data_IF_318997127720
#
_entry.id   IF_318997127720
#
_cell.length_a   1.000
_cell.length_b   1.000
_cell.length_c   1.000
_cell.angle_alpha   90.00
_cell.angle_beta   90.00
_cell.angle_gamma   90.00
#
_symmetry.space_group_name_H-M   'P 1'
#
loop_
_entity.id
_entity.type
_entity.pdbx_description
1 polymer ?
#
# COMPACT_ATOMS: atom_id res chain seq x y z
N UNK A 1 -31.34 14.23 7.82
CA UNK A 1 -30.20 15.39 7.51
C UNK A 1 -30.82 16.67 7.98
N UNK A 2 -29.50 17.32 8.72
CA UNK A 2 -29.88 18.58 8.74
C UNK A 2 -29.23 19.85 8.04
N UNK A 3 -30.02 20.94 7.88
CA UNK A 3 -29.43 22.26 7.22
C UNK A 3 -27.86 22.70 7.55
N UNK A 4 -28.04 22.22 8.96
CA UNK A 4 -26.02 22.51 9.38
C UNK A 4 -25.59 21.35 8.64
N UNK A 5 -25.80 20.73 8.59
CA UNK A 5 -25.03 19.11 7.84
C UNK A 5 -24.68 19.53 6.25
N UNK A 6 -25.84 20.20 5.59
CA UNK A 6 -25.97 20.68 4.18
C UNK A 6 -25.01 21.64 4.27
N UNK A 7 -24.63 22.87 5.19
CA UNK A 7 -24.03 23.88 5.23
C UNK A 7 -22.34 23.22 5.57
N UNK A 8 -22.09 22.44 6.40
CA UNK A 8 -20.50 21.61 6.39
C UNK A 8 -20.65 21.00 5.31
N UNK A 9 -21.21 20.67 4.57
CA UNK A 9 -20.37 19.54 3.44
C UNK A 9 -20.36 20.47 2.38
N UNK A 10 -20.94 21.84 2.27
CA UNK A 10 -20.88 22.46 1.45
C UNK A 10 -19.44 23.28 1.56
N UNK A 11 -18.99 23.64 2.48
CA UNK A 11 -18.09 23.98 3.28
C UNK A 11 -16.46 23.38 3.02
N UNK A 12 -17.04 22.43 3.16
CA UNK A 12 -15.80 21.13 2.92
C UNK A 12 -15.84 20.93 1.31
N UNK A 13 -16.44 21.44 0.62
CA UNK A 13 -16.16 21.03 -1.03
C UNK A 13 -16.74 19.91 -1.58
N UNK A 14 -18.24 19.42 -0.42
CA UNK A 14 -18.62 17.71 -0.71
C UNK A 14 -19.89 18.26 -1.58
N UNK A 15 -20.14 19.31 -1.79
CA UNK A 15 -21.38 19.42 -2.35
C UNK A 15 -21.17 21.05 -3.37
N UNK A 16 -21.89 21.11 -4.22
CA UNK A 16 -21.59 22.47 -5.22
C UNK A 16 -22.27 23.22 -4.74
N UNK A 17 -21.82 24.86 -4.87
CA UNK A 17 -22.02 25.84 -4.46
C UNK A 17 -23.85 26.04 -5.18
N UNK A 18 -24.55 26.89 -4.26
CA UNK A 18 -25.81 26.85 -5.22
C UNK A 18 -25.91 28.25 -6.33
N UNK A 19 -26.34 27.43 -7.17
CA UNK A 19 -26.29 28.70 -8.65
C UNK A 19 -27.52 29.57 -8.32
N UNK A 20 -27.22 30.80 -8.45
CA UNK A 20 -27.63 32.33 -7.64
C UNK A 20 -28.65 32.10 -9.44
N UNK A 21 -29.92 31.87 -9.39
CA UNK A 21 -30.94 32.70 -10.12
C UNK A 21 -31.66 34.13 -10.14
N UNK A 22 -31.28 34.55 -10.70
CA UNK A 22 -31.99 36.07 -10.63
C UNK A 22 -33.96 35.99 -10.72
N UNK A 23 -34.74 36.90 -9.90
CA UNK A 23 -35.68 36.78 -10.46
C UNK A 23 -36.45 37.72 -10.64
N UNK A 24 -35.58 38.77 -11.62
CA UNK A 24 -35.69 39.81 -12.54
C UNK A 24 -35.40 41.33 -11.56
N UNK A 25 -36.20 42.63 -11.93
CA UNK A 25 -35.04 43.57 -11.34
C UNK A 25 -36.63 43.56 -10.11
N UNK A 26 -35.85 43.88 -8.76
CA UNK A 26 -36.41 43.86 -7.74
C UNK A 26 -36.92 42.97 -6.71
N UNK A 27 -37.12 41.61 -7.63
CA UNK A 27 -37.34 40.81 -6.73
C UNK A 27 -36.24 39.72 -5.89
N UNK A 28 -35.09 40.00 -5.81
CA UNK A 28 -33.74 39.65 -5.66
C UNK A 28 -33.61 38.07 -6.22
N UNK A 29 -32.98 37.08 -5.43
CA UNK A 29 -32.55 35.79 -6.39
C UNK A 29 -32.94 34.57 -5.71
N UNK A 30 -32.90 33.64 -6.58
CA UNK A 30 -33.11 32.58 -5.58
C UNK A 30 -32.20 31.42 -6.04
N UNK A 31 -31.87 30.55 -5.21
CA UNK A 31 -31.09 29.47 -5.25
C UNK A 31 -31.43 28.43 -5.48
N UNK A 32 -30.69 27.43 -6.46
CA UNK A 32 -31.46 26.52 -7.07
C UNK A 32 -30.07 25.50 -7.23
N UNK A 33 -30.30 24.63 -6.41
CA UNK A 33 -29.53 23.40 -5.91
C UNK A 33 -29.48 22.87 -8.04
N UNK A 34 -28.21 22.44 -8.35
CA UNK A 34 -28.12 21.69 -9.69
C UNK A 34 -28.42 20.50 -9.57
N UNK A 35 -29.02 19.94 -10.76
CA UNK A 35 -29.10 18.25 -10.33
C UNK A 35 -28.22 16.88 -10.36
N UNK A 36 -27.11 17.49 -10.09
CA UNK A 36 -25.99 16.52 -9.57
C UNK A 36 -25.85 17.06 -8.12
N UNK A 37 -26.06 17.97 -7.33
CA UNK A 37 -26.22 17.92 -6.05
C UNK A 37 -27.13 17.27 -5.06
N UNK A 38 -28.22 16.88 -5.52
CA UNK A 38 -29.58 16.03 -5.25
C UNK A 38 -28.61 14.04 -5.22
N UNK A 39 -28.12 13.83 -6.24
CA UNK A 39 -27.40 12.30 -6.46
C UNK A 39 -26.28 12.37 -5.18
N UNK A 40 -25.24 13.72 -4.81
CA UNK A 40 -24.18 13.80 -3.85
C UNK A 40 -24.87 13.99 -2.47
N UNK A 41 -25.97 14.26 -2.80
CA UNK A 41 -26.50 14.55 -0.95
C UNK A 41 -27.11 13.30 -0.60
N UNK A 42 -27.79 12.66 -1.16
CA UNK A 42 -28.41 10.93 -1.47
C UNK A 42 -26.79 10.07 -0.71
N UNK A 43 -25.98 10.68 -1.51
CA UNK A 43 -24.75 9.44 -1.23
C UNK A 43 -23.98 10.10 0.18
N UNK A 44 -23.87 11.12 0.14
CA UNK A 44 -23.53 11.75 1.54
C UNK A 44 -24.16 11.18 2.45
N UNK A 45 -25.95 11.43 2.62
CA UNK A 45 -26.97 11.26 3.70
C UNK A 45 -26.49 9.42 3.77
N UNK A 46 -26.17 8.24 2.71
CA UNK A 46 -25.54 6.77 3.17
C UNK A 46 -24.71 7.27 3.75
N UNK A 47 -23.37 7.78 3.52
CA UNK A 47 -21.77 7.24 4.15
C UNK A 47 -21.81 8.05 5.23
N UNK A 48 -22.57 9.46 5.69
CA UNK A 48 -22.26 9.98 6.48
C UNK A 48 -22.58 9.54 7.96
N UNK A 49 -21.15 8.98 8.45
CA UNK A 49 -21.81 8.43 9.69
C UNK A 49 -21.68 9.21 10.68
N UNK A 50 -21.97 9.37 12.39
CA UNK A 50 -21.56 10.57 13.31
C UNK A 50 -19.95 9.89 13.59
N UNK A 51 -19.69 11.12 13.58
CA UNK A 51 -18.18 11.40 13.42
C UNK A 51 -17.58 11.56 12.24
N UNK A 52 -18.04 10.77 10.91
CA UNK A 52 -17.27 10.56 9.79
C UNK A 52 -16.62 12.06 9.55
N UNK A 53 -14.81 11.90 9.32
CA UNK A 53 -14.18 13.47 8.73
C UNK A 53 -14.98 13.87 7.15
N UNK A 54 -14.57 15.00 6.62
CA UNK A 54 -14.80 15.58 5.45
C UNK A 54 -14.15 14.65 4.43
N UNK A 55 -12.71 14.54 4.80
CA UNK A 55 -11.78 13.82 3.80
C UNK A 55 -12.28 12.27 3.47
N UNK A 56 -12.81 11.62 4.46
CA UNK A 56 -12.76 10.45 4.36
C UNK A 56 -14.49 10.31 3.65
N UNK A 57 -15.50 11.54 3.66
CA UNK A 57 -16.88 11.34 2.89
C UNK A 57 -15.89 11.72 1.31
N UNK A 58 -15.23 12.30 1.35
CA UNK A 58 -14.42 13.10 0.21
C UNK A 58 -14.15 11.94 -1.06
N UNK A 59 -13.32 10.86 -0.16
CA UNK A 59 -12.54 9.41 -0.72
C UNK A 59 -13.51 8.42 -0.85
N UNK A 60 -14.66 9.00 -0.23
CA UNK A 60 -15.23 8.01 -0.43
C UNK A 60 -16.54 7.75 -1.46
N UNK A 61 -16.74 9.19 -1.83
CA UNK A 61 -17.67 9.99 -3.11
C UNK A 61 -16.85 9.39 -4.37
N UNK A 62 -15.77 9.68 -4.01
CA UNK A 62 -14.47 9.76 -5.16
C UNK A 62 -14.62 8.34 -5.30
N UNK A 63 -14.24 7.50 -4.34
CA UNK A 63 -14.30 5.89 -4.99
C UNK A 63 -15.46 5.45 -5.49
N UNK A 64 -16.94 6.04 -5.36
CA UNK A 64 -18.40 5.93 -5.84
C UNK A 64 -18.24 6.38 -7.31
N UNK A 65 -17.20 6.81 -7.64
CA UNK A 65 -17.49 7.69 -9.00
C UNK A 65 -18.31 9.30 -8.92
N UNK A 66 -18.49 9.48 -7.83
CA UNK A 66 -19.49 11.00 -7.69
C UNK A 66 -18.31 11.82 -8.23
N UNK A 67 -19.07 13.26 -8.91
CA UNK A 67 -18.19 13.92 -9.24
C UNK A 67 -18.16 15.31 -8.29
N UNK A 68 -16.93 15.09 -7.02
CA UNK A 68 -16.69 15.76 -6.33
C UNK A 68 -14.69 16.92 -7.21
N UNK A 69 -15.51 17.69 -6.36
CA UNK A 69 -14.11 18.75 -6.84
C UNK A 69 -12.85 18.16 -7.14
N UNK A 70 -11.88 18.55 -7.73
CA UNK A 70 -10.44 18.05 -7.79
C UNK A 70 -9.51 18.41 -6.90
N UNK A 71 -9.62 19.86 -6.55
CA UNK A 71 -9.41 20.11 -4.97
C UNK A 71 -9.45 19.47 -4.06
N UNK A 72 -10.47 18.95 -3.73
CA UNK A 72 -11.05 18.18 -2.28
C UNK A 72 -10.43 16.46 -2.60
N UNK A 73 -10.70 16.01 -3.64
CA UNK A 73 -10.24 14.83 -3.35
C UNK A 73 -8.15 14.79 -3.47
N UNK A 74 -8.14 15.85 -3.91
CA UNK A 74 -6.07 16.00 -3.78
C UNK A 74 -6.11 16.10 -2.21
N UNK A 75 -6.89 17.49 -1.95
CA UNK A 75 -6.45 17.60 -0.26
C UNK A 75 -6.57 16.45 0.90
N UNK A 76 -7.64 15.66 0.19
CA UNK A 76 -8.51 14.23 0.71
C UNK A 76 -7.11 13.22 0.91
N UNK A 77 -6.05 12.99 -0.15
CA UNK A 77 -5.34 12.24 -0.73
C UNK A 77 -3.83 12.50 0.29
N UNK A 78 -4.08 13.79 0.23
CA UNK A 78 -2.76 14.43 1.48
C UNK A 78 -3.34 14.17 2.22
N UNK A 79 -4.29 14.46 2.92
CA UNK A 79 -4.51 14.16 4.41
C UNK A 79 -4.46 12.93 4.82
N UNK A 80 -4.60 11.82 4.15
CA UNK A 80 -4.32 10.61 4.07
C UNK A 80 -2.70 9.66 4.47
N UNK A 81 -1.76 10.68 3.48
CA UNK A 81 -0.78 10.15 3.71
C UNK A 81 -0.03 11.14 4.76
N UNK A 82 -0.31 12.29 5.13
CA UNK A 82 -0.06 13.14 6.31
C UNK A 82 -0.76 12.16 7.90
N UNK A 83 -1.83 11.45 7.60
CA UNK A 83 -2.11 10.41 8.54
C UNK A 83 -1.69 9.27 8.65
N UNK A 84 -0.74 9.12 7.79
CA UNK A 84 0.10 7.78 8.20
C UNK A 84 1.22 7.71 8.89
N UNK A 85 1.79 9.06 9.25
CA UNK A 85 2.64 9.42 10.05
C UNK A 85 2.16 9.90 11.61
N UNK A 86 1.19 9.93 11.35
CA UNK A 86 0.18 10.63 12.94
C UNK A 86 0.12 9.88 13.92
N UNK A 87 0.24 8.19 13.56
CA UNK A 87 0.23 7.56 14.38
C UNK A 87 2.07 7.19 15.15
N UNK A 88 2.90 7.68 14.28
CA UNK A 88 4.28 7.37 14.81
C UNK A 88 4.94 8.81 15.59
N UNK A 89 4.09 9.97 15.87
CA UNK A 89 4.74 11.21 15.95
C UNK A 89 3.93 12.37 15.17
N UNK A 90 3.40 13.17 15.80
CA UNK A 90 2.76 14.62 15.02
C UNK A 90 3.48 15.30 14.63
N UNK A 91 4.20 15.77 15.59
CA UNK A 91 5.48 16.64 15.93
C UNK A 91 7.04 16.05 15.03
N UNK A 92 7.36 16.80 14.00
CA UNK A 92 8.51 16.75 13.16
C UNK A 92 10.04 16.53 13.99
N UNK A 93 10.88 16.67 13.44
CA UNK A 93 12.19 16.63 14.47
C UNK A 93 12.02 17.99 15.60
N UNK A 94 12.20 17.70 16.71
CA UNK A 94 12.69 18.93 17.32
C UNK A 94 13.43 20.01 17.14
N UNK A 95 13.87 21.25 17.97
CA UNK A 95 14.61 22.09 17.28
C UNK A 95 16.05 21.42 17.76
N UNK A 96 16.89 21.47 16.37
CA UNK A 96 18.23 21.13 16.63
C UNK A 96 18.04 19.95 16.18
N UNK A 97 17.25 18.90 16.21
CA UNK A 97 17.71 17.48 15.96
C UNK A 97 17.01 17.19 14.70
N UNK A 98 18.07 15.83 14.04
CA UNK A 98 18.05 15.71 12.69
C UNK A 98 17.24 14.92 12.54
N UNK A 99 17.33 14.31 11.15
CA UNK A 99 15.62 13.47 10.58
C UNK A 99 16.27 12.39 10.95
N UNK A 100 17.04 11.71 11.58
CA UNK A 100 17.60 10.14 11.87
C UNK A 100 17.51 9.83 13.26
N UNK A 101 18.05 10.74 14.17
CA UNK A 101 17.66 11.14 15.64
C UNK A 101 16.38 11.23 16.29
N UNK A 102 15.64 12.19 14.99
CA UNK A 102 13.98 11.86 15.26
C UNK A 102 13.45 10.82 14.57
N UNK A 103 13.80 10.12 13.76
CA UNK A 103 13.07 9.02 13.35
C UNK A 103 13.31 7.69 14.41
N UNK A 104 14.57 7.62 14.84
CA UNK A 104 15.06 6.87 15.88
C UNK A 104 14.54 6.73 16.96
N UNK A 105 14.26 8.48 17.96
CA UNK A 105 13.45 8.93 18.85
C UNK A 105 11.96 8.13 18.85
N UNK A 106 11.34 8.46 17.57
CA UNK A 106 9.88 8.03 16.98
C UNK A 106 10.39 6.49 17.32
N UNK A 107 10.70 5.85 17.04
CA UNK A 107 11.04 4.39 17.16
C UNK A 107 11.05 3.75 18.34
N UNK A 108 11.88 4.34 19.08
CA UNK A 108 12.46 3.77 20.70
C UNK A 108 10.94 4.31 21.25
N UNK A 109 9.81 5.59 20.98
CA UNK A 109 8.72 5.63 21.09
C UNK A 109 7.50 4.31 20.91
N UNK A 110 7.64 4.08 20.20
CA UNK A 110 6.42 3.57 19.80
C UNK A 110 7.16 1.74 20.05
N UNK A 111 8.29 1.13 20.21
CA UNK A 111 8.44 -0.11 20.91
C UNK A 111 8.24 0.25 22.45
N UNK A 112 8.75 1.19 22.76
CA UNK A 112 8.51 1.35 24.55
C UNK A 112 6.96 1.84 25.21
N UNK A 113 5.59 2.01 24.20
CA UNK A 113 4.95 2.18 24.41
C UNK A 113 4.22 0.69 24.42
N UNK A 114 4.73 -0.10 24.15
CA UNK A 114 4.26 -1.42 24.11
C UNK A 114 3.11 -1.58 22.84
N UNK A 115 2.86 -0.41 21.69
CA UNK A 115 2.15 -0.84 20.57
C UNK A 115 3.04 -1.54 19.52
N UNK A 116 2.71 -2.86 19.62
CA UNK A 116 2.91 -3.92 18.76
C UNK A 116 2.45 -3.85 17.66
N UNK A 117 3.31 -3.14 16.27
CA UNK A 117 2.81 -2.91 15.34
C UNK A 117 2.82 -4.50 15.33
N UNK A 118 1.88 -4.84 14.56
CA UNK A 118 2.01 -6.47 14.36
C UNK A 118 1.97 -6.33 12.64
N UNK A 119 3.26 -6.57 12.44
CA UNK A 119 3.59 -6.52 10.96
C UNK A 119 3.19 -8.08 10.43
N UNK A 120 2.83 -9.01 11.07
CA UNK A 120 1.86 -10.21 10.34
C UNK A 120 0.47 -9.74 11.26
N UNK A 121 -0.17 -9.92 10.50
CA UNK A 121 -1.77 -9.91 10.70
C UNK A 121 -2.80 -11.23 11.22
N UNK A 122 -2.93 -11.59 12.52
CA UNK A 122 -3.03 -12.91 12.86
C UNK A 122 -3.92 -13.82 12.34
N UNK A 123 -4.58 -13.39 11.17
CA UNK A 123 -5.18 -14.29 10.36
C UNK A 123 -4.04 -14.48 9.21
N UNK A 124 -3.27 -14.12 8.45
CA UNK A 124 -2.01 -14.72 7.77
C UNK A 124 -1.18 -15.38 8.65
N UNK A 125 -0.91 -15.43 10.11
CA UNK A 125 0.23 -16.10 10.96
C UNK A 125 -0.92 -17.36 11.03
N UNK A 126 -2.30 -17.10 11.69
CA UNK A 126 -3.11 -18.71 11.67
C UNK A 126 -2.85 -19.61 10.39
N UNK A 127 -2.88 -19.25 9.20
CA UNK A 127 -2.59 -19.58 8.01
C UNK A 127 -1.47 -20.08 7.85
N UNK A 128 -0.21 -19.17 7.98
CA UNK A 128 1.08 -20.14 7.97
C UNK A 128 1.61 -21.21 9.26
N UNK A 129 0.56 -21.18 10.66
CA UNK A 129 0.89 -21.70 11.36
C UNK A 129 0.19 -23.39 11.37
N UNK A 130 -1.20 -22.94 10.27
CA UNK A 130 -1.78 -23.95 10.07
C UNK A 130 -1.15 -25.13 8.89
N UNK A 131 -0.61 -24.52 7.57
CA UNK A 131 -0.07 -24.91 6.52
C UNK A 131 1.50 -25.69 7.08
N UNK A 132 1.98 -25.17 8.01
CA UNK A 132 3.40 -25.59 8.59
C UNK A 132 3.16 -26.93 9.21
N UNK A 133 2.22 -26.86 10.55
CA UNK A 133 1.73 -28.04 10.92
C UNK A 133 1.60 -28.77 9.89
N UNK A 134 0.29 -28.90 9.04
CA UNK A 134 0.00 -30.11 7.98
C UNK A 134 0.98 -30.32 7.33
N UNK A 135 1.88 -30.04 6.76
CA UNK A 135 3.13 -30.19 6.62
C UNK A 135 4.09 -30.79 7.47
N UNK A 136 4.27 -30.49 8.63
CA UNK A 136 5.19 -31.30 9.43
C UNK A 136 4.12 -32.73 10.18
N UNK A 137 3.07 -33.12 9.94
CA UNK A 137 2.17 -34.36 10.33
C UNK A 137 2.62 -35.00 9.01
N UNK A 138 2.61 -34.65 8.25
CA UNK A 138 3.05 -35.56 6.74
C UNK A 138 3.94 -35.35 6.24
N UNK A 139 5.44 -35.05 6.88
CA UNK A 139 6.56 -35.24 6.60
C UNK A 139 7.39 -34.47 5.43
N UNK A 140 6.08 -33.09 4.69
CA UNK A 140 6.77 -32.53 3.44
C UNK A 140 7.34 -31.76 4.20
N UNK A 141 8.56 -31.42 3.54
CA UNK A 141 9.88 -30.40 3.70
C UNK A 141 9.37 -29.51 2.39
N UNK A 142 9.15 -28.23 3.23
CA UNK A 142 9.20 -27.17 1.99
C UNK A 142 9.87 -26.44 2.67
N UNK A 143 10.94 -25.36 2.32
CA UNK A 143 10.63 -25.52 0.35
C UNK A 143 11.09 -26.66 -0.34
N UNK A 144 10.81 -27.33 -1.40
CA UNK A 144 11.69 -28.00 -2.23
C UNK A 144 13.07 -27.47 -2.69
N UNK A 145 14.19 -28.39 -2.56
CA UNK A 145 15.28 -27.96 -2.69
C UNK A 145 15.94 -27.00 -4.00
N UNK A 146 14.91 -27.24 -4.76
CA UNK A 146 15.23 -26.06 -6.42
C UNK A 146 14.83 -25.06 -5.68
N UNK A 147 13.91 -24.41 -4.79
CA UNK A 147 13.19 -23.19 -4.56
C UNK A 147 14.60 -22.80 -3.49
N UNK A 148 15.25 -23.88 -2.35
CA UNK A 148 16.03 -23.10 -1.36
C UNK A 148 17.16 -22.31 -1.63
N UNK A 149 17.12 -22.35 -2.80
CA UNK A 149 18.79 -21.76 -2.99
C UNK A 149 18.49 -20.52 -3.68
N UNK A 150 17.29 -19.69 -3.99
CA UNK A 150 17.19 -18.19 -3.95
C UNK A 150 17.01 -17.42 -3.20
N UNK A 151 17.74 -17.66 -2.07
CA UNK A 151 17.91 -16.61 -1.03
C UNK A 151 19.43 -17.19 -0.55
N UNK A 152 20.25 -15.97 -0.56
CA UNK A 152 21.45 -16.18 -0.40
C UNK A 152 22.16 -16.78 1.15
N UNK A 153 20.85 -16.36 1.80
CA UNK A 153 20.59 -15.91 3.29
C UNK A 153 19.40 -16.80 3.81
N UNK A 154 19.21 -17.95 3.41
CA UNK A 154 17.46 -18.47 4.06
C UNK A 154 17.35 -18.57 5.36
N UNK A 155 18.72 -18.33 6.37
CA UNK A 155 17.80 -17.80 7.86
C UNK A 155 17.37 -17.24 8.45
N UNK A 156 16.46 -17.08 8.79
CA UNK A 156 15.86 -15.87 9.52
C UNK A 156 15.85 -15.31 10.65
N UNK A 157 16.37 -14.00 10.52
CA UNK A 157 17.49 -13.55 11.40
C UNK A 157 17.02 -13.35 12.93
N UNK A 158 17.60 -13.52 13.68
CA UNK A 158 16.87 -13.32 14.84
C UNK A 158 16.18 -12.34 16.05
N UNK A 159 15.65 -11.63 14.71
CA UNK A 159 15.30 -9.80 15.41
C UNK A 159 14.13 -10.09 16.34
N UNK A 160 14.45 -9.19 17.40
CA UNK A 160 13.52 -8.91 18.28
C UNK A 160 12.26 -8.29 17.67
N UNK A 161 10.72 -8.48 17.95
CA UNK A 161 9.82 -7.80 17.32
C UNK A 161 10.10 -6.06 17.99
N UNK A 162 10.43 -5.77 18.61
CA UNK A 162 11.09 -4.69 18.44
C UNK A 162 12.10 -3.82 17.53
N UNK A 163 12.89 -4.26 17.35
CA UNK A 163 13.63 -4.43 15.79
C UNK A 163 12.74 -4.03 14.83
N UNK A 164 12.21 -5.44 14.38
CA UNK A 164 11.79 -5.19 13.74
C UNK A 164 10.70 -4.29 13.09
N UNK A 165 10.36 -3.85 14.87
CA UNK A 165 9.28 -2.71 14.51
C UNK A 165 9.86 -1.37 14.56
N UNK A 166 11.02 -1.09 15.02
CA UNK A 166 11.89 0.14 14.68
C UNK A 166 12.18 0.02 13.38
N UNK A 167 12.51 -1.16 12.94
CA UNK A 167 13.24 -0.84 11.42
C UNK A 167 12.03 -0.66 10.25
N UNK A 168 10.85 -0.44 10.36
CA UNK A 168 9.57 -0.27 9.90
C UNK A 168 9.17 0.82 9.91
N UNK A 169 9.00 1.21 10.99
CA UNK A 169 8.54 2.69 11.77
C UNK A 169 9.92 3.62 10.81
N UNK A 170 10.96 3.58 10.77
CA UNK A 170 12.09 3.95 10.25
C UNK A 170 12.31 4.34 8.86
N UNK A 171 11.67 2.97 7.90
CA UNK A 171 11.34 2.94 6.60
C UNK A 171 10.43 4.01 6.41
N UNK A 172 8.94 3.86 7.01
CA UNK A 172 8.20 5.03 6.84
C UNK A 172 8.30 6.41 6.95
N UNK A 173 9.57 6.58 8.06
CA UNK A 173 9.72 8.12 8.34
C UNK A 173 10.44 8.49 7.49
N UNK A 174 11.60 7.98 7.47
CA UNK A 174 12.95 8.26 6.66
C UNK A 174 12.70 7.61 4.72
N UNK A 175 11.90 6.40 4.74
CA UNK A 175 12.29 5.98 3.29
C UNK A 175 13.58 4.58 3.11
N UNK A 176 13.16 3.69 2.36
CA UNK A 176 14.13 2.59 2.60
C UNK A 176 15.95 3.12 2.38
N UNK A 177 16.00 4.50 2.13
CA UNK A 177 17.71 5.17 1.75
C UNK A 177 18.15 5.12 3.77
N UNK A 178 17.34 5.04 4.81
CA UNK A 178 17.98 5.40 5.79
C UNK A 178 18.02 3.84 6.58
N UNK A 179 17.66 2.85 5.86
CA UNK A 179 17.64 1.66 6.48
C UNK A 179 18.68 1.08 5.51
N UNK A 180 19.46 0.03 5.84
CA UNK A 180 21.02 -0.81 5.48
C UNK A 180 20.07 -1.51 4.91
N UNK A 181 20.75 -1.98 3.44
CA UNK A 181 20.13 -2.80 2.57
C UNK A 181 20.16 -4.42 3.25
N UNK A 182 21.13 -4.38 3.81
CA UNK A 182 21.02 -6.18 4.50
C UNK A 182 19.82 -6.11 5.51
N UNK A 183 19.53 -4.65 6.53
CA UNK A 183 18.62 -4.76 7.35
C UNK A 183 17.13 -4.83 6.86
N UNK A 184 16.72 -4.42 5.66
CA UNK A 184 15.80 -4.28 4.73
C UNK A 184 15.75 -5.92 4.40
N UNK A 185 16.73 -6.61 4.07
CA UNK A 185 16.71 -8.04 3.72
C UNK A 185 16.19 -8.68 4.82
N UNK A 186 16.94 -8.28 6.22
CA UNK A 186 16.56 -9.07 7.57
C UNK A 186 14.71 -8.82 8.04
N UNK A 187 14.46 -7.62 7.76
CA UNK A 187 12.82 -7.25 7.96
C UNK A 187 11.73 -8.38 7.03
N UNK A 188 12.62 -8.78 5.66
CA UNK A 188 11.37 -9.67 4.88
C UNK A 188 12.01 -10.73 5.24
N UNK A 189 12.82 -11.20 5.84
CA UNK A 189 13.08 -12.64 6.13
C UNK A 189 11.77 -12.94 7.52
N UNK A 190 12.06 -12.07 8.51
CA UNK A 190 11.49 -11.76 9.87
C UNK A 190 10.40 -11.85 9.52
N UNK A 191 9.51 -10.63 8.37
CA UNK A 191 7.83 -10.92 8.20
C UNK A 191 7.20 -11.90 7.52
N UNK A 192 8.70 -13.06 6.85
CA UNK A 192 7.97 -14.35 5.83
C UNK A 192 8.99 -14.96 6.40
N UNK A 193 8.47 -16.14 7.48
CA UNK A 193 8.62 -17.00 9.02
C UNK A 193 8.70 -18.17 7.84
N UNK A 194 8.71 -18.50 6.78
CA UNK A 194 8.12 -19.85 6.16
C UNK A 194 9.65 -20.41 5.96
N UNK A 195 10.62 -19.84 6.16
CA UNK A 195 11.97 -20.31 6.55
C UNK A 195 12.67 -21.01 4.62
N UNK A 196 12.00 -20.54 3.56
CA UNK A 196 12.82 -20.58 2.19
C UNK A 196 12.91 -19.74 1.78
N UNK A 197 14.05 -19.02 1.23
CA UNK A 197 14.68 -17.79 0.55
C UNK A 197 13.36 -16.88 0.51
N UNK A 198 14.04 -15.84 0.67
CA UNK A 198 13.01 -14.57 -0.13
C UNK A 198 13.52 -13.96 -0.99
N UNK A 199 13.32 -13.83 -2.04
CA UNK A 199 13.61 -13.25 -3.63
C UNK A 199 14.15 -11.83 -3.06
N UNK A 200 12.74 -11.11 -2.69
CA UNK A 200 12.67 -9.85 -2.26
C UNK A 200 13.68 -9.27 -1.36
N UNK A 201 14.38 -10.50 -0.25
CA UNK A 201 15.40 -9.84 0.56
C UNK A 201 16.45 -9.61 -0.04
N UNK A 202 17.24 -11.11 -0.84
CA UNK A 202 18.26 -10.98 -2.00
C UNK A 202 18.24 -9.64 -2.83
N UNK A 203 17.45 -9.54 -3.78
CA UNK A 203 17.35 -8.61 -3.93
C UNK A 203 17.63 -6.54 -3.47
N UNK A 204 17.04 -6.93 -2.04
CA UNK A 204 16.94 -5.45 -1.29
C UNK A 204 19.10 -5.94 -1.32
N UNK A 205 19.67 -6.99 -1.16
CA UNK A 205 20.86 -6.76 -0.52
C UNK A 205 21.86 -6.46 -1.64
N UNK A 206 21.53 -6.86 -2.77
CA UNK A 206 22.25 -6.27 -4.11
C UNK A 206 23.02 -5.16 -4.25
N UNK A 207 24.27 -5.05 -4.34
CA UNK A 207 25.03 -3.87 -4.34
C UNK A 207 24.81 -3.59 -6.00
N UNK A 208 25.34 -2.37 -6.60
CA UNK A 208 25.65 -1.77 -7.74
C UNK A 208 26.20 -2.84 -8.86
N UNK A 209 27.59 -3.11 -7.95
CA UNK A 209 28.48 -4.39 -8.92
C UNK A 209 27.81 -5.48 -9.15
N UNK A 210 26.56 -5.73 -8.76
CA UNK A 210 26.23 -7.35 -8.79
C UNK A 210 24.95 -6.79 -10.10
N UNK A 211 24.68 -5.91 -10.92
CA UNK A 211 23.60 -5.40 -11.60
C UNK A 211 24.37 -4.97 -12.50
N UNK A 212 23.76 -5.02 -13.91
CA UNK A 212 24.32 -5.03 -15.30
C UNK A 212 24.22 -3.07 -15.01
N UNK A 213 25.47 -2.83 -15.31
CA UNK A 213 25.41 -1.60 -16.41
C UNK A 213 24.00 -0.23 -16.35
N UNK A 214 22.94 -1.42 -17.01
CA UNK A 214 22.08 0.07 -17.79
C UNK A 214 21.18 -0.51 -16.56
N UNK A 215 21.12 -1.40 -15.26
CA UNK A 215 20.29 -0.99 -14.06
C UNK A 215 20.99 -0.42 -13.14
N UNK A 216 22.78 -0.25 -13.33
CA UNK A 216 22.66 0.76 -12.01
C UNK A 216 22.47 1.91 -11.42
N UNK A 217 21.69 2.78 -12.36
CA UNK A 217 21.22 3.57 -12.06
C UNK A 217 19.49 3.94 -10.84
N UNK A 218 19.56 2.16 -10.93
CA UNK A 218 17.66 2.07 -10.04
C UNK A 218 18.54 1.81 -8.97
N UNK A 219 19.80 1.44 -8.75
CA UNK A 219 20.48 0.89 -7.22
C UNK A 219 21.26 1.87 -6.52
N UNK A 220 20.76 2.06 -5.03
CA UNK A 220 21.54 3.09 -4.19
C UNK A 220 22.99 2.65 -4.49
N UNK A 221 24.28 3.80 -3.93
CA UNK A 221 25.55 3.62 -3.87
C UNK A 221 25.72 2.23 -2.47
N UNK A 222 25.07 2.69 -1.85
CA UNK A 222 25.49 1.44 -0.60
C UNK A 222 24.74 0.73 -0.81
N UNK A 223 24.58 0.15 -2.27
CA UNK A 223 23.34 -1.24 -2.02
C UNK A 223 21.86 -0.87 -2.03
N UNK A 224 21.10 -2.21 -2.32
CA UNK A 224 19.24 -1.93 -2.15
C UNK A 224 18.93 -1.23 -3.56
N UNK A 225 17.67 -1.03 -4.05
CA UNK A 225 16.90 -0.84 -4.90
C UNK A 225 16.26 0.39 -4.55
N UNK A 226 16.73 1.87 -5.36
CA UNK A 226 15.50 2.97 -4.94
C UNK A 226 14.29 3.09 -6.26
N UNK A 227 13.64 2.48 -5.29
CA UNK A 227 12.00 2.91 -5.54
C UNK A 227 11.58 3.87 -5.62
N UNK A 228 11.98 4.74 -4.89
CA UNK A 228 11.91 6.40 -4.43
C UNK A 228 12.56 7.12 -4.69
N UNK A 229 12.63 8.62 -5.55
CA UNK A 229 13.29 9.27 -5.81
C UNK A 229 13.65 9.72 -4.09
N UNK A 230 15.06 10.15 -4.07
CA UNK A 230 15.49 10.75 -3.03
C UNK A 230 15.53 9.59 -1.73
N UNK A 231 14.81 8.61 -1.79
CA UNK A 231 14.37 7.96 -1.16
C UNK A 231 13.00 8.03 0.23
N UNK A 232 12.43 9.66 0.18
CA UNK A 232 11.24 10.38 0.32
C UNK A 232 9.94 9.52 0.04
N UNK A 233 9.88 8.26 0.86
CA UNK A 233 8.24 8.04 0.43
C UNK A 233 7.48 8.56 0.62
N UNK A 234 7.32 9.50 1.61
CA UNK A 234 6.70 10.61 1.80
C UNK A 234 6.50 11.38 1.07
N UNK A 235 7.00 12.32 0.74
CA UNK A 235 7.08 13.44 -0.26
C UNK A 235 6.96 12.79 -1.38
N UNK A 236 7.37 11.83 -2.08
CA UNK A 236 6.57 10.76 -3.22
C UNK A 236 5.36 10.49 -3.27
N UNK A 237 4.94 10.30 -2.05
CA UNK A 237 2.96 10.00 -2.12
C UNK A 237 2.29 11.44 -1.44
N UNK A 238 2.86 12.29 -1.25
CA UNK A 238 2.73 13.93 -1.11
C UNK A 238 2.62 14.38 -2.58
N UNK A 239 3.37 14.29 -3.55
CA UNK A 239 3.40 14.95 -4.75
C UNK A 239 2.75 14.18 -5.73
N UNK A 240 2.49 12.39 -5.76
CA UNK A 240 1.41 11.87 -6.50
C UNK A 240 0.05 12.07 -5.76
N UNK A 241 0.29 12.63 -4.64
CA UNK A 241 -1.83 13.05 -4.49
C UNK A 241 -1.63 14.07 -5.01
N UNK A 242 -1.26 15.14 -5.66
CA UNK A 242 -0.95 16.96 -5.99
C UNK A 242 -0.56 16.42 -7.57
N UNK A 243 -0.10 15.74 -8.25
CA UNK A 243 0.30 15.52 -9.51
C UNK A 243 -0.38 14.29 -10.42
N UNK A 244 -0.88 13.28 -10.09
CA UNK A 244 -1.46 12.13 -10.52
C UNK A 244 -2.67 12.71 -11.12
N UNK A 245 -2.72 11.87 -11.94
CA UNK A 245 -4.58 12.78 -12.91
C UNK A 245 -5.96 12.26 -12.55
N UNK A 246 -7.15 12.61 -12.24
CA UNK A 246 -8.00 11.95 -11.55
C UNK A 246 -8.15 10.66 -11.92
N UNK A 247 -8.24 10.64 -13.62
CA UNK A 247 -8.43 9.09 -13.78
C UNK A 247 -6.98 7.83 -13.28
N UNK A 248 -5.66 8.57 -13.67
CA UNK A 248 -4.49 7.82 -12.28
C UNK A 248 -5.17 7.03 -10.88
N UNK A 249 -5.37 8.10 -10.34
CA UNK A 249 -6.23 7.80 -9.22
C UNK A 249 -7.65 6.88 -8.48
N UNK A 250 -8.36 7.46 -9.75
CA UNK A 250 -9.59 6.38 -10.09
C UNK A 250 -9.23 4.83 -10.72
N UNK A 251 -8.43 5.04 -11.08
CA UNK A 251 -8.25 3.24 -11.67
C UNK A 251 -7.21 2.46 -10.55
N UNK A 252 -6.03 3.49 -9.89
CA UNK A 252 -5.58 2.80 -9.04
C UNK A 252 -6.47 2.09 -7.63
N UNK A 253 -7.04 3.15 -7.33
CA UNK A 253 -8.55 3.11 -6.35
C UNK A 253 -9.24 1.80 -6.48
N UNK A 254 -9.82 1.87 -7.83
CA UNK A 254 -10.21 0.39 -8.46
C UNK A 254 -9.29 -1.24 -8.52
N UNK A 255 -8.23 -1.02 -8.34
CA UNK A 255 -7.18 -1.73 -8.46
C UNK A 255 -6.69 -1.83 -6.84
N UNK A 256 -7.34 -1.24 -6.00
CA UNK A 256 -6.30 -1.04 -4.94
C UNK A 256 -7.99 -2.53 -3.92
N UNK A 257 -9.08 -2.03 -4.49
CA UNK A 257 -10.36 -2.76 -3.75
C UNK A 257 -9.94 -4.20 -4.10
N UNK A 258 -9.49 -4.59 -5.55
CA UNK A 258 -9.56 -5.31 -6.37
C UNK A 258 -8.40 -6.76 -5.64
N UNK A 259 -7.51 -5.65 -5.21
CA UNK A 259 -6.46 -6.36 -4.39
C UNK A 259 -6.34 -7.04 -3.18
N UNK A 260 -7.84 -6.25 -2.26
CA UNK A 260 -8.45 -6.43 -0.95
C UNK A 260 -8.77 -7.52 -1.33
N UNK A 261 -10.57 -7.46 -2.14
CA UNK A 261 -10.79 -8.57 -2.21
C UNK A 261 -10.02 -10.30 -2.58
N UNK A 262 -9.17 -9.72 -3.46
CA UNK A 262 -8.37 -11.21 -4.07
C UNK A 262 -7.64 -11.22 -2.55
N UNK A 263 -7.22 -11.05 -1.56
CA UNK A 263 -6.30 -11.35 -0.44
C UNK A 263 -7.10 -11.58 0.19
N UNK A 264 -8.51 -11.71 0.40
CA UNK A 264 -9.51 -12.22 1.28
C UNK A 264 -9.95 -12.88 0.72
N UNK A 265 -10.39 -13.31 -0.13
CA UNK A 265 -10.40 -14.63 -1.34
C UNK A 265 -9.53 -15.90 -1.08
N UNK A 266 -8.28 -15.59 -0.98
CA UNK A 266 -7.37 -16.35 -1.09
C UNK A 266 -7.09 -16.91 0.15
N UNK A 267 -7.17 -16.14 1.10
CA UNK A 267 -7.49 -16.49 2.73
C UNK A 267 -8.52 -17.38 3.19
N UNK A 268 -9.90 -16.55 2.49
CA UNK A 268 -10.79 -17.80 2.91
C UNK A 268 -10.68 -19.13 1.95
N UNK A 269 -9.85 -19.27 0.64
CA UNK A 269 -9.77 -20.30 0.02
C UNK A 269 -8.52 -21.48 0.78
N UNK A 270 -7.73 -21.22 1.56
CA UNK A 270 -6.31 -21.49 2.22
C UNK A 270 -6.96 -22.10 3.46
N UNK A 271 -8.04 -21.01 4.11
CA UNK A 271 -8.85 -21.49 5.58
C UNK A 271 -9.24 -22.95 5.02
N UNK A 272 -10.21 -22.96 3.70
CA UNK A 272 -11.21 -23.85 3.49
C UNK A 272 -10.49 -25.37 3.24
N UNK A 273 -9.03 -25.45 2.64
CA UNK A 273 -8.36 -26.33 2.24
C UNK A 273 -7.75 -26.90 3.61
N UNK A 274 -7.64 -25.90 4.76
CA UNK A 274 -7.16 -26.39 5.76
C UNK A 274 -7.79 -27.14 6.96
N UNK A 275 -9.33 -26.66 6.71
CA UNK A 275 -10.37 -27.55 7.52
C UNK A 275 -10.73 -28.94 6.67
N UNK A 276 -10.42 -29.05 5.48
CA UNK A 276 -10.62 -30.12 4.86
C UNK A 276 -9.83 -31.45 5.15
N UNK A 277 -8.61 -30.90 5.59
CA UNK A 277 -7.40 -31.29 5.82
C UNK A 277 -6.61 -31.78 4.72
N UNK A 278 -7.09 -31.01 3.31
CA UNK A 278 -6.43 -31.59 2.24
C UNK A 278 -5.80 -29.63 1.78
N UNK A 279 -4.11 -29.59 1.11
CA UNK A 279 -3.65 -28.48 0.89
C UNK A 279 -3.87 -28.77 -0.47
N UNK A 280 -4.13 -27.54 -1.51
CA UNK A 280 -4.48 -27.23 -3.31
C UNK A 280 -3.63 -26.47 -3.35
N UNK A 281 -4.38 -25.78 -4.56
CA UNK A 281 -3.96 -25.16 -5.05
C UNK A 281 -3.75 -23.28 -4.49
N UNK A 282 -4.91 -23.51 -3.56
CA UNK A 282 -4.41 -22.30 -3.07
C UNK A 282 -3.94 -21.82 -2.12
N UNK A 283 -3.29 -23.47 -0.93
CA UNK A 283 -2.40 -23.16 -0.21
C UNK A 283 -0.67 -23.36 -1.10
N UNK A 284 -0.87 -23.33 -2.11
CA UNK A 284 0.44 -23.32 -2.93
C UNK A 284 0.66 -21.98 -3.58
N UNK A 285 -0.44 -21.42 -3.54
CA UNK A 285 -0.76 -19.75 -4.32
C UNK A 285 -0.19 -19.20 -2.93
N UNK A 286 -0.38 -19.83 -1.88
CA UNK A 286 0.03 -18.46 -0.48
C UNK A 286 1.59 -19.04 -0.37
N UNK A 287 1.81 -20.44 -0.24
CA UNK A 287 3.09 -20.37 -0.14
C UNK A 287 3.98 -19.78 -1.24
N UNK A 288 3.97 -19.97 -2.42
CA UNK A 288 4.82 -19.20 -3.16
C UNK A 288 4.44 -17.71 -2.92
N UNK A 289 2.86 -17.04 -3.44
CA UNK A 289 2.96 -15.36 -3.26
C UNK A 289 3.65 -15.30 -1.49
N UNK A 290 3.95 -15.56 -0.35
CA UNK A 290 4.41 -15.58 1.18
C UNK A 290 6.08 -14.78 0.58
N UNK A 291 6.62 -15.55 -0.22
CA UNK A 291 8.20 -15.64 -0.80
C UNK A 291 8.13 -14.24 -1.70
N UNK A 292 6.94 -13.55 -2.29
CA UNK A 292 7.41 -12.51 -2.93
C UNK A 292 6.52 -11.64 -2.45
N UNK A 293 6.41 -10.58 -3.21
CA UNK A 293 5.47 -8.97 -3.24
C UNK A 293 3.96 -9.43 -3.09
N UNK A 294 3.71 -10.66 -3.63
CA UNK A 294 2.34 -10.96 -3.03
C UNK A 294 2.14 -10.98 -1.15
N UNK A 295 3.25 -11.35 -0.91
CA UNK A 295 3.02 -11.77 0.31
C UNK A 295 2.99 -10.63 0.93
N UNK A 296 3.65 -9.15 0.91
CA UNK A 296 3.69 -8.51 1.12
C UNK A 296 2.25 -7.55 1.60
N UNK A 297 2.06 -7.80 -0.11
CA UNK A 297 -0.18 -7.14 -0.47
C UNK A 297 -0.51 -7.90 1.03
N UNK A 298 -0.41 -9.59 1.25
CA UNK A 298 -1.47 -10.03 1.81
C UNK A 298 -1.35 -9.49 3.21
N UNK A 299 0.08 -9.22 4.08
CA UNK A 299 -0.23 -8.63 4.86
C UNK A 299 -0.54 -7.36 5.05
N UNK A 300 -0.81 -6.44 4.52
CA UNK A 300 -1.10 -5.14 4.23
C UNK A 300 -2.17 -5.12 3.94
N UNK A 301 -2.96 -5.86 3.38
CA UNK A 301 -4.46 -5.70 2.69
C UNK A 301 -5.47 -6.63 3.84
N UNK A 302 -4.22 -7.88 4.66
CA UNK A 302 -5.63 -8.29 5.93
C UNK A 302 -5.14 -7.82 7.22
N UNK A 303 -4.48 -6.85 7.31
CA UNK A 303 -4.18 -6.33 8.83
C UNK A 303 -5.01 -5.91 9.20
N UNK A 304 -6.05 -4.91 8.44
CA UNK A 304 -7.13 -3.90 8.67
C UNK A 304 -8.81 -4.96 8.92
N UNK A 305 -9.07 -5.08 9.81
CA UNK A 305 -10.86 -5.15 10.02
C UNK A 305 -11.63 -3.98 9.69
N UNK A 306 -11.04 -2.66 9.28
CA UNK A 306 -11.86 -1.41 9.19
C UNK A 306 -10.85 -0.43 8.15
N UNK A 307 -10.98 -1.49 7.16
CA UNK A 307 -10.32 -0.60 5.95
C UNK A 307 -11.32 0.46 5.81
N UNK A 308 -10.38 1.80 5.92
CA UNK A 308 -11.44 2.97 5.70
C UNK A 308 -10.93 3.89 4.17
N UNK A 309 -11.86 4.52 4.21
CA UNK A 309 -11.34 5.57 2.59
C UNK A 309 -10.38 5.69 2.87
N UNK A 310 -9.79 5.88 4.05
CA UNK A 310 -7.96 6.80 4.10
C UNK A 310 -6.99 6.06 3.73
N UNK A 311 -6.92 4.93 4.51
CA UNK A 311 -6.31 3.37 4.07
C UNK A 311 -6.24 2.81 2.64
N UNK A 312 -7.66 2.74 2.01
CA UNK A 312 -7.73 2.87 0.38
C UNK A 312 -6.68 3.98 -0.07
N UNK A 313 -7.22 5.60 0.53
CA UNK A 313 -6.23 6.05 -0.46
C UNK A 313 -4.88 5.99 -0.08
N UNK A 314 -4.43 5.61 0.63
CA UNK A 314 -2.83 4.97 1.18
C UNK A 314 -2.39 4.41 0.04
N UNK A 315 -3.00 2.78 0.04
CA UNK A 315 -2.40 1.90 -0.72
C UNK A 315 -2.43 2.57 -2.38
N UNK A 316 -3.82 3.36 -2.76
CA UNK A 316 -4.25 3.37 -4.07
C UNK A 316 -2.62 4.49 -4.04
N UNK A 317 -2.13 5.28 -3.33
CA UNK A 317 -1.13 6.20 -3.98
C UNK A 317 0.42 5.56 -4.05
N UNK A 318 0.27 4.69 -3.36
CA UNK A 318 1.63 3.18 -3.20
C UNK A 318 1.47 2.65 -4.69
N UNK A 319 0.36 1.81 -4.63
CA UNK A 319 0.13 1.13 -5.97
C UNK A 319 0.52 2.12 -7.21
N UNK A 320 0.20 3.23 -7.17
CA UNK A 320 1.32 4.96 -8.06
C UNK A 320 2.41 4.87 -8.34
N UNK A 321 2.96 4.89 -6.91
CA UNK A 321 4.27 5.25 -6.91
C UNK A 321 5.10 3.75 -7.53
N UNK A 322 4.72 2.59 -7.04
CA UNK A 322 4.98 1.17 -7.98
C UNK A 322 4.95 1.39 -9.05
N UNK A 323 3.72 1.60 -10.05
CA UNK A 323 3.24 1.57 -11.10
C UNK A 323 4.51 2.86 -11.68
N UNK A 324 5.09 3.52 -10.95
CA UNK A 324 5.72 4.53 -11.61
C UNK A 324 6.88 4.09 -11.73
N UNK A 325 7.57 3.72 -10.49
CA UNK A 325 8.75 3.12 -10.26
C UNK A 325 9.18 1.78 -11.70
N UNK A 326 8.05 0.72 -11.52
CA UNK A 326 8.39 0.16 -12.42
C UNK A 326 8.23 0.49 -13.93
N UNK A 327 7.88 1.93 -14.62
CA UNK A 327 7.88 2.73 -15.75
C UNK A 327 9.05 2.88 -15.68
N UNK A 328 9.84 3.53 -14.93
CA UNK A 328 11.35 4.04 -14.65
C UNK A 328 12.25 2.61 -14.79
N UNK A 329 11.73 1.57 -15.35
CA UNK A 329 12.54 0.55 -15.06
C UNK A 329 12.58 -0.42 -16.19
N UNK A 330 11.85 0.18 -16.92
CA UNK A 330 11.27 -0.13 -18.54
C UNK A 330 12.33 0.09 -19.49
N UNK A 331 12.70 -0.71 -19.83
CA UNK A 331 14.29 -0.78 -20.84
C UNK A 331 15.54 -0.62 -20.08
N UNK A 332 15.12 -0.85 -18.95
CA UNK A 332 16.87 -1.05 -18.20
C UNK A 332 16.77 -2.61 -17.51
N UNK A 333 15.58 -3.18 -17.72
CA UNK A 333 15.41 -4.67 -17.01
C UNK A 333 15.38 -5.97 -18.06
N UNK A 334 16.29 -6.71 -18.39
CA UNK A 334 16.04 -7.73 -19.12
C UNK A 334 14.48 -7.89 -19.31
N UNK A 335 14.04 -8.42 -20.13
CA UNK A 335 12.75 -8.67 -20.23
C UNK A 335 12.33 -10.36 -19.78
N UNK A 336 13.46 -11.21 -19.60
CA UNK A 336 12.95 -12.35 -18.61
C UNK A 336 12.58 -12.20 -17.41
N UNK A 337 12.69 -10.52 -16.45
CA UNK A 337 12.12 -10.37 -15.44
C UNK A 337 11.11 -9.66 -15.03
N UNK A 338 10.90 -9.04 -16.58
CA UNK A 338 9.08 -8.59 -16.51
C UNK A 338 8.28 -10.34 -16.22
N UNK A 339 8.59 -11.11 -17.16
CA UNK A 339 8.15 -12.15 -17.40
C UNK A 339 7.90 -13.01 -15.80
N UNK A 340 8.64 -12.73 -15.35
CA UNK A 340 8.55 -13.10 -14.17
C UNK A 340 7.39 -12.39 -12.58
N UNK A 341 7.51 -10.97 -13.12
CA UNK A 341 6.90 -10.35 -12.42
C UNK A 341 5.39 -10.49 -12.52
N UNK A 342 5.06 -10.93 -14.14
CA UNK A 342 3.83 -11.23 -14.50
C UNK A 342 3.28 -12.43 -14.32
N UNK A 343 4.20 -13.35 -13.26
CA UNK A 343 3.34 -14.50 -12.41
C UNK A 343 2.78 -13.97 -11.34
N UNK A 344 1.34 -14.55 -11.49
CA UNK A 344 0.79 -14.79 -10.21
C UNK A 344 1.14 -15.02 -9.07
N UNK A 345 2.30 -16.19 -8.94
CA UNK A 345 3.11 -15.98 -7.93
C UNK A 345 3.85 -15.17 -7.40
N UNK A 346 4.25 -14.17 -8.15
CA UNK A 346 4.67 -12.68 -7.42
C UNK A 346 4.32 -11.73 -7.27
N UNK A 347 3.49 -11.84 -8.44
CA UNK A 347 2.54 -10.01 -7.80
C UNK A 347 0.75 -11.08 -8.07
N UNK A 348 0.25 -10.30 -7.29
CA UNK A 348 -1.53 -10.49 -7.27
C UNK A 348 -2.17 -10.48 -8.13
N UNK A 349 -3.08 -11.21 -8.95
CA UNK A 349 -3.21 -11.36 -9.74
C UNK A 349 -4.17 -9.61 -10.82
N UNK A 350 -4.66 -9.17 -10.08
CA UNK A 350 -5.86 -8.18 -9.73
C UNK A 350 -4.10 -6.54 -10.12
N UNK A 351 -3.31 -6.29 -9.63
CA UNK A 351 -1.61 -5.51 -9.72
C UNK A 351 -1.22 -5.76 -11.04
N UNK A 352 -1.31 -7.66 -11.96
CA UNK A 352 -0.33 -7.98 -13.28
C UNK A 352 -1.03 -6.19 -14.17
N UNK A 353 -2.27 -6.48 -14.84
CA UNK A 353 -2.30 -5.47 -15.46
C UNK A 353 -2.02 -4.05 -15.30
N UNK A 354 -2.33 -3.67 -13.93
CA UNK A 354 -2.43 -2.18 -13.73
C UNK A 354 -0.86 -1.91 -13.67
N UNK A 355 0.27 -2.62 -13.40
CA UNK A 355 1.88 -2.27 -13.19
C UNK A 355 2.38 -2.60 -14.14
N UNK A 356 2.16 -3.34 -15.04
CA UNK A 356 2.49 -3.60 -16.65
C UNK A 356 2.76 -2.23 -17.39
N UNK A 357 3.88 -2.14 -17.94
CA UNK A 357 4.46 -0.56 -19.21
C UNK A 357 3.38 -1.25 -19.92
N UNK A 358 2.21 0.03 -20.33
CA UNK A 358 1.44 0.14 -21.43
C UNK A 358 2.95 -0.40 -22.86
N UNK A 359 2.66 -1.68 -23.21
CA UNK A 359 3.50 -1.29 -24.36
C UNK A 359 2.29 -0.46 -25.52
N UNK A 360 2.99 0.53 -25.40
CA UNK A 360 2.31 0.98 -27.02
C UNK A 360 2.24 0.77 -28.19
N UNK A 361 1.65 -0.35 -28.30
CA UNK A 361 1.41 -0.76 -29.58
C UNK A 361 1.45 -0.29 -30.27
N UNK A 362 2.35 0.46 -31.06
CA UNK A 362 2.26 1.47 -31.55
C UNK A 362 3.60 0.67 -32.93
N UNK A 363 2.58 -0.29 -33.48
CA UNK A 363 3.36 -0.50 -34.99
C UNK A 363 2.14 -1.03 -36.13
N UNK A 364 2.31 0.24 -36.99
CA UNK A 364 2.29 0.02 -38.19
C UNK A 364 3.13 0.64 -38.78
#
# INVERSE_FOLDING_TARGET
>A
MSAKQLASWRRAGLLPGHTKRALGRGRGSTSVPGDEAFGLVVALGRLARRGARPSHLALALFGEGHPVPEETVRDAFGKAVRGLSAGLGEEGPEEGENEEEWAERVADEVVASGQRVRLIPARVRRIDEGIARYMRDRGVVWPPPELAGLDANPEPPSLSGGEVTAAAVTTVLRGGAAVTPQGIGDVLRAVQPMGWGNPGASLAEYTVDDVPDAAQEVFLPDGGMSTVPDGDVRGALLSLAETATLEDLQDAWEVSGATREWALDLCARVEAELEAGELGDAALAWLMGRAFVSGLVLMAQVGDRHWSPTDRASDTLILLMMRRSLRDLDGKVPDCQWELLESPAVLPAPLIPFLQPRHVSGIQ
#
